data_IF_630573154705
#
_entry.id   IF_630573154705
#
_cell.length_a   1.000
_cell.length_b   1.000
_cell.length_c   1.000
_cell.angle_alpha   90.00
_cell.angle_beta   90.00
_cell.angle_gamma   90.00
#
_symmetry.space_group_name_H-M   'P 1'
#
loop_
_entity.id
_entity.type
_entity.pdbx_description
1 polymer ?
#
# COMPACT_ATOMS: atom_id res chain seq x y z
N UNK A 1 0.93 -25.44 -3.03
CA UNK A 1 0.03 -24.70 -3.13
C UNK A 1 0.13 -23.93 -2.13
N UNK A 2 -0.19 -22.26 -1.77
CA UNK A 2 -0.53 -21.85 -0.90
C UNK A 2 -2.28 -22.00 -0.44
N UNK A 3 -2.30 -22.02 0.92
CA UNK A 3 -3.67 -21.95 1.41
C UNK A 3 -4.31 -20.53 0.68
N UNK A 4 -6.08 -20.36 0.09
CA UNK A 4 -6.73 -19.63 0.16
C UNK A 4 -6.27 -18.60 1.04
N UNK A 5 -6.55 -17.34 0.78
CA UNK A 5 -6.24 -16.44 2.07
C UNK A 5 -8.28 -16.47 2.37
N UNK A 6 -7.98 -16.06 3.84
CA UNK A 6 -9.14 -15.43 4.33
C UNK A 6 -10.09 -14.13 3.44
N UNK A 7 -11.53 -14.57 3.03
CA UNK A 7 -11.88 -13.53 2.70
C UNK A 7 -12.20 -12.17 3.16
N UNK A 8 -12.52 -12.03 4.57
CA UNK A 8 -12.16 -10.70 5.20
C UNK A 8 -10.69 -10.19 5.00
N UNK A 9 -10.07 -10.49 5.15
CA UNK A 9 -8.46 -10.27 5.06
C UNK A 9 -8.35 -9.61 3.96
N UNK A 10 -8.77 -10.37 2.42
CA UNK A 10 -9.11 -10.09 1.27
C UNK A 10 -9.22 -8.72 0.57
N UNK A 11 -10.95 -9.10 1.19
CA UNK A 11 -11.66 -7.65 1.34
C UNK A 11 -10.94 -6.63 2.09
N UNK A 12 -10.46 -6.60 3.24
CA UNK A 12 -9.69 -5.60 3.75
C UNK A 12 -9.00 -4.97 3.02
N UNK A 13 -7.83 -5.67 2.59
CA UNK A 13 -6.93 -4.91 1.72
C UNK A 13 -7.52 -4.02 0.55
N UNK A 14 -8.29 -5.01 -0.01
CA UNK A 14 -8.88 -4.39 -1.45
C UNK A 14 -9.49 -2.88 -1.03
N UNK A 15 -10.47 -2.95 -0.24
CA UNK A 15 -11.25 -2.16 0.38
C UNK A 15 -10.26 -0.74 1.01
N UNK A 16 -8.86 -0.80 1.85
CA UNK A 16 -8.52 -0.61 2.28
C UNK A 16 -7.61 0.34 0.81
N UNK A 17 -7.01 -0.54 -0.20
CA UNK A 17 -6.47 0.50 -1.08
C UNK A 17 -7.20 1.10 -1.96
N UNK A 18 -8.62 0.49 -2.11
CA UNK A 18 -9.28 1.87 -2.99
C UNK A 18 -9.59 2.70 -2.42
N UNK A 19 -10.01 2.57 -1.23
CA UNK A 19 -10.01 4.07 -0.68
C UNK A 19 -9.13 5.30 -0.18
N UNK A 20 -7.58 4.58 -0.05
CA UNK A 20 -6.54 5.72 -0.74
C UNK A 20 -6.54 5.83 -1.88
N UNK A 21 -7.11 5.13 -2.71
CA UNK A 21 -6.68 5.98 -4.25
C UNK A 21 -7.87 6.92 -4.61
N UNK A 22 -9.62 6.46 -3.96
CA UNK A 22 -10.13 7.61 -3.67
C UNK A 22 -10.07 8.93 -3.17
N UNK A 23 -9.42 8.98 -2.19
CA UNK A 23 -9.19 10.36 -0.72
C UNK A 23 -7.64 10.99 -1.95
N UNK A 24 -6.78 10.16 -2.78
CA UNK A 24 -5.91 10.33 -3.66
C UNK A 24 -6.37 11.12 -4.88
N UNK A 25 -7.07 10.86 -5.62
CA UNK A 25 -7.81 11.23 -7.15
C UNK A 25 -6.87 10.47 -7.73
N UNK A 26 -7.36 9.26 -7.58
CA UNK A 26 -6.75 7.91 -8.49
C UNK A 26 -7.64 7.36 -9.16
N UNK A 27 -7.56 6.70 -10.07
CA UNK A 27 -8.52 5.84 -10.99
C UNK A 27 -8.39 4.48 -10.95
N UNK A 28 -7.32 3.98 -10.30
CA UNK A 28 -6.52 2.36 -10.16
C UNK A 28 -5.76 2.69 -9.44
N UNK A 29 -5.65 1.39 -8.82
CA UNK A 29 -5.36 1.38 -7.93
C UNK A 29 -4.57 -0.60 -7.90
N UNK A 30 -3.48 -1.01 -7.74
CA UNK A 30 -2.61 -2.30 -7.62
C UNK A 30 -2.56 -2.38 -6.68
N UNK A 31 -2.57 -3.91 -5.91
CA UNK A 31 -1.67 -4.38 -4.71
C UNK A 31 -0.69 -5.44 -4.92
N UNK A 32 0.28 -4.79 -4.43
CA UNK A 32 1.89 -5.14 -5.11
C UNK A 32 2.24 -6.05 -4.11
N UNK A 33 2.14 -5.82 -2.34
CA UNK A 33 2.27 -6.91 -1.92
C UNK A 33 1.05 -6.97 -0.92
N UNK A 34 0.65 -7.92 -0.39
CA UNK A 34 -0.12 -8.15 1.08
C UNK A 34 0.73 -7.86 2.25
N UNK A 35 -0.26 -7.57 3.34
CA UNK A 35 0.45 -6.91 5.08
C UNK A 35 2.15 -8.11 5.22
N UNK A 36 2.95 -6.68 5.05
CA UNK A 36 3.73 -7.53 5.46
C UNK A 36 4.80 -6.30 6.25
N UNK A 37 6.13 -7.16 7.05
CA UNK A 37 7.04 -6.32 7.59
C UNK A 37 8.41 -6.35 7.49
N UNK A 38 8.59 -5.76 5.96
CA UNK A 38 9.84 -5.78 5.39
C UNK A 38 10.04 -4.85 4.54
N UNK A 39 11.07 -3.87 4.51
CA UNK A 39 10.48 -2.66 3.12
C UNK A 39 12.59 -3.02 2.52
N UNK A 40 12.33 -2.34 1.27
CA UNK A 40 13.63 -2.27 0.46
C UNK A 40 14.42 -1.11 0.56
N UNK A 41 15.27 -1.22 1.52
CA UNK A 41 15.92 0.28 1.50
C UNK A 41 17.52 0.12 1.20
N UNK A 42 18.12 0.83 -0.22
CA UNK A 42 19.41 1.01 -0.67
C UNK A 42 20.01 -0.38 -1.03
N UNK A 43 18.84 -1.28 -1.13
CA UNK A 43 19.03 -2.71 -1.71
C UNK A 43 19.14 -3.93 -0.86
N UNK A 44 18.64 -3.29 0.14
CA UNK A 44 18.40 -4.48 1.76
C UNK A 44 17.43 -4.42 1.61
N UNK A 45 16.92 -5.74 2.36
CA UNK A 45 15.65 -5.94 3.31
C UNK A 45 16.12 -5.56 4.45
N UNK A 46 14.95 -4.32 5.34
CA UNK A 46 15.02 -4.53 6.74
C UNK A 46 13.57 -4.67 7.37
N UNK A 47 13.64 -5.16 8.76
CA UNK A 47 12.45 -5.05 9.12
C UNK A 47 11.60 -3.81 9.98
N UNK A 48 10.31 -3.95 9.09
CA UNK A 48 9.54 -2.39 8.98
C UNK A 48 8.37 -2.91 10.08
N UNK A 49 7.44 -1.55 9.95
CA UNK A 49 6.09 -1.38 10.61
C UNK A 49 4.90 -2.52 9.36
N UNK A 50 4.32 -3.96 10.13
CA UNK A 50 3.14 -4.13 9.16
C UNK A 50 2.43 -3.51 8.45
N UNK A 51 2.78 -3.22 6.86
CA UNK A 51 1.92 -2.60 5.84
C UNK A 51 2.03 -3.10 4.38
N UNK A 52 0.96 -2.97 3.50
CA UNK A 52 0.42 -2.97 2.34
C UNK A 52 1.06 -2.41 1.62
N UNK A 53 1.33 -2.59 0.27
CA UNK A 53 2.05 -2.23 -0.59
C UNK A 53 1.62 -1.72 -2.00
N UNK A 54 0.96 -0.63 -2.24
CA UNK A 54 -0.10 -0.43 -3.71
C UNK A 54 0.44 0.47 -4.86
N UNK A 55 0.58 0.26 -6.30
CA UNK A 55 0.58 1.14 -7.17
C UNK A 55 -1.00 1.99 -7.53
N UNK A 56 -0.87 3.66 -7.17
CA UNK A 56 -1.84 4.15 -7.62
C UNK A 56 -1.78 5.02 -8.76
N UNK A 57 -2.45 4.82 -9.63
CA UNK A 57 -2.60 4.92 -10.88
C UNK A 57 -3.43 6.66 -11.43
N UNK A 58 -2.82 7.57 -11.70
CA UNK A 58 -3.91 8.39 -12.65
C UNK A 58 -3.84 8.00 -13.99
N UNK A 59 -5.24 7.98 -14.40
CA UNK A 59 -4.83 7.25 -15.98
C UNK A 59 -4.92 8.47 -17.09
N UNK A 60 -5.63 9.12 -16.70
CA UNK A 60 -5.14 10.51 -17.47
C UNK A 60 -4.25 11.19 -17.40
N UNK A 61 -3.61 11.51 -16.57
CA UNK A 61 -1.81 11.91 -16.42
C UNK A 61 -0.98 11.11 -16.92
N UNK A 62 -1.38 9.56 -16.05
CA UNK A 62 -0.29 8.47 -16.94
C UNK A 62 0.53 8.80 -15.72
N UNK A 63 0.51 9.09 -14.49
CA UNK A 63 1.10 9.61 -13.35
C UNK A 63 1.05 8.05 -12.61
N UNK A 64 2.00 7.42 -11.69
CA UNK A 64 2.12 6.55 -11.05
C UNK A 64 2.47 6.82 -9.50
N UNK A 65 2.37 6.01 -8.11
CA UNK A 65 2.50 6.40 -7.32
C UNK A 65 2.92 4.83 -6.63
N UNK A 66 3.68 5.04 -5.83
CA UNK A 66 3.92 3.99 -4.89
C UNK A 66 3.28 4.05 -3.15
N UNK A 67 2.45 3.28 -2.74
CA UNK A 67 1.89 3.81 -1.59
C UNK A 67 2.04 2.86 -0.36
N UNK A 68 2.59 2.51 0.66
CA UNK A 68 2.74 2.19 1.70
C UNK A 68 1.90 2.46 2.47
N UNK A 69 0.81 1.47 2.90
CA UNK A 69 -0.49 1.66 4.26
C UNK A 69 -0.33 0.95 5.11
N UNK A 70 0.41 1.73 6.44
CA UNK A 70 0.65 0.95 7.38
C UNK A 70 -0.87 0.11 8.00
N UNK A 71 -0.39 -1.10 8.17
CA UNK A 71 -1.61 -1.84 9.19
C UNK A 71 -1.79 -2.83 10.72
N UNK A 72 -2.39 -2.40 11.21
CA UNK A 72 -2.57 -3.13 12.63
C UNK A 72 -1.32 -4.61 12.70
N UNK A 73 -1.28 -5.20 13.33
CA UNK A 73 -0.42 -6.78 13.32
C UNK A 73 -1.47 -7.55 12.89
N UNK A 74 -2.71 -7.42 13.48
CA UNK A 74 -4.39 -8.28 13.01
C UNK A 74 -4.71 -8.46 12.01
N UNK A 75 -3.81 -7.28 11.05
CA UNK A 75 -4.34 -6.60 9.51
C UNK A 75 -5.97 -6.43 9.30
N UNK A 76 -6.68 -5.85 10.35
CA UNK A 76 -8.00 -5.55 10.68
C UNK A 76 -8.29 -4.15 10.01
N UNK A 77 -7.22 -2.88 10.46
CA UNK A 77 -7.28 -1.75 10.27
C UNK A 77 -5.87 -1.53 9.63
N UNK A 78 -6.19 -0.34 8.89
CA UNK A 78 -4.92 1.63 8.66
C UNK A 78 -4.89 1.49 9.99
N UNK A 79 -3.67 2.02 10.66
CA UNK A 79 -2.61 2.90 11.45
C UNK A 79 -2.97 4.18 11.38
N UNK A 80 -3.72 4.67 12.66
CA UNK A 80 -3.11 6.46 12.44
C UNK A 80 -2.29 6.82 11.77
N UNK A 81 -2.67 8.26 10.87
CA UNK A 81 -1.67 8.96 10.61
C UNK A 81 -1.28 9.89 11.69
N UNK A 82 -0.22 9.88 11.87
CA UNK A 82 0.74 11.08 12.65
C UNK A 82 1.59 12.01 12.33
N UNK A 83 1.99 13.04 12.43
CA UNK A 83 2.93 14.10 11.34
C UNK A 83 4.56 13.64 11.36
N UNK A 84 4.99 12.59 12.46
CA UNK A 84 6.13 11.92 12.14
C UNK A 84 5.76 10.57 11.38
N UNK A 85 4.80 10.32 11.05
CA UNK A 85 4.66 8.84 9.88
C UNK A 85 2.97 8.98 9.28
N UNK A 86 3.23 9.82 8.15
CA UNK A 86 2.19 9.67 7.34
C UNK A 86 1.72 8.34 6.97
N UNK A 87 0.31 7.75 7.04
CA UNK A 87 0.10 7.11 6.35
C UNK A 87 -1.22 6.90 5.64
N UNK A 88 -1.33 6.88 4.48
CA UNK A 88 -0.27 6.21 3.72
C UNK A 88 0.97 7.02 3.37
N UNK A 89 2.08 6.15 3.35
CA UNK A 89 3.56 7.24 2.28
C UNK A 89 3.23 6.93 1.60
N UNK A 90 3.56 7.82 0.55
CA UNK A 90 3.24 7.95 -0.80
C UNK A 90 4.33 8.52 -1.36
N UNK A 91 4.75 7.88 -2.48
CA UNK A 91 6.35 8.26 -3.68
C UNK A 91 5.91 8.42 -4.46
N UNK A 92 6.01 9.35 -5.46
CA UNK A 92 5.93 9.64 -6.88
C UNK A 92 6.72 8.71 -7.77
N UNK A 93 6.11 7.86 -8.80
CA UNK A 93 7.24 6.51 -9.15
C UNK A 93 7.38 7.56 -10.87
N UNK A 94 9.12 7.35 -10.42
CA UNK A 94 9.27 7.81 -12.13
C UNK A 94 9.59 6.93 -13.16
N UNK A 95 9.14 7.55 -14.42
CA UNK A 95 9.31 6.73 -15.52
C UNK A 95 10.66 6.65 -15.89
N UNK A 96 10.98 4.98 -15.78
CA UNK A 96 12.21 4.79 -16.18
C UNK A 96 12.19 4.71 -18.11
N UNK A 97 13.06 5.46 -18.75
CA UNK A 97 12.93 5.44 -19.85
C UNK A 97 14.02 4.96 -20.61
#
# INVERSE_FOLDING_TARGET
MAKPKDKGFVDFCENTVISVAQTLDKDQAIIRALPHKSTKVAGQYVKDKNHLTADLIDSTSGDGFAAHIYVDDDNTRMLDQTEHSPNPTIWRLKKKY
#
